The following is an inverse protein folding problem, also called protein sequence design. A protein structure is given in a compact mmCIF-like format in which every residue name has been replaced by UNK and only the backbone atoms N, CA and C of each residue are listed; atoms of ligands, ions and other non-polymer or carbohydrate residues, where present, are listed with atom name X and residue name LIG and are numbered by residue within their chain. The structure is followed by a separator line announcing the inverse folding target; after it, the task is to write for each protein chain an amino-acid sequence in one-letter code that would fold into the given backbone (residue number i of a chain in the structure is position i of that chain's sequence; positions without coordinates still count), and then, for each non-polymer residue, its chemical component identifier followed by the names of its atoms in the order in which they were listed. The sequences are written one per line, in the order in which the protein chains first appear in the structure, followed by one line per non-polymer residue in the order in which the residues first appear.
data_IF_891651316347
#
_entry.id   IF_891651316347
#
_cell.length_a   1.000
_cell.length_b   1.000
_cell.length_c   1.000
_cell.angle_alpha   90.00
_cell.angle_beta   90.00
_cell.angle_gamma   90.00
#
_symmetry.space_group_name_H-M   'P 1'
#
loop_
_entity.id
_entity.type
_entity.pdbx_description
1 polymer ?
#
# COMPACT_ATOMS: atom_id res chain seq x y z
N UNK A 1 -23.82 1.16 16.33
CA UNK A 1 -23.89 0.06 15.84
C UNK A 1 -22.26 -0.13 15.66
N UNK A 2 -22.28 -1.55 15.73
CA UNK A 2 -20.92 -1.88 15.82
C UNK A 2 -20.43 -2.05 14.36
N UNK A 3 -19.70 -1.25 13.96
CA UNK A 3 -18.67 -1.20 12.09
C UNK A 3 -19.03 -2.21 11.46
N UNK A 4 -19.01 -2.98 10.59
CA UNK A 4 -18.67 -3.91 9.67
C UNK A 4 -17.89 -4.68 9.39
N UNK A 5 -17.21 -5.94 9.95
CA UNK A 5 -15.76 -6.37 9.57
C UNK A 5 -16.07 -6.88 8.17
N UNK A 6 -14.45 -5.88 7.53
CA UNK A 6 -14.17 -6.13 6.11
C UNK A 6 -12.79 -6.49 5.78
N UNK A 7 -12.32 -7.42 5.47
CA UNK A 7 -11.17 -7.62 4.96
C UNK A 7 -10.94 -7.32 2.99
N UNK A 8 -9.47 -7.72 2.64
CA UNK A 8 -9.29 -6.92 1.10
C UNK A 8 -8.34 -7.94 0.42
N UNK A 9 -8.86 -8.71 -0.26
CA UNK A 9 -7.62 -8.98 -0.96
C UNK A 9 -7.30 -7.97 -2.13
N UNK A 10 -5.84 -7.31 -2.04
CA UNK A 10 -5.33 -6.53 -2.46
C UNK A 10 -3.86 -7.35 -4.04
N UNK A 11 -4.07 -7.61 -4.79
CA UNK A 11 -3.40 -8.24 -5.59
C UNK A 11 -2.71 -6.97 -6.36
N UNK A 12 -1.21 -6.45 -6.75
CA UNK A 12 -0.42 -5.69 -7.94
C UNK A 12 -0.55 -6.58 -9.14
N UNK A 13 -0.86 -6.12 -9.98
CA UNK A 13 -0.97 -6.36 -11.67
C UNK A 13 0.37 -6.31 -12.39
N UNK A 14 1.41 -6.39 -11.59
CA UNK A 14 2.86 -6.28 -11.90
C UNK A 14 3.21 -7.85 -12.68
N UNK A 15 2.40 -8.69 -12.58
CA UNK A 15 2.83 -10.43 -13.22
C UNK A 15 1.78 -11.10 -12.77
N UNK A 16 2.00 -12.22 -13.47
CA UNK A 16 0.53 -13.32 -13.03
C UNK A 16 0.70 -13.77 -11.81
N UNK A 17 -0.69 -13.54 -11.29
CA UNK A 17 -0.25 -14.55 -10.27
C UNK A 17 0.17 -16.11 -9.51
N UNK A 18 1.48 -16.05 -8.66
CA UNK A 18 1.53 -17.21 -8.38
C UNK A 18 0.95 -18.06 -7.04
N UNK A 19 1.36 -18.95 -6.86
CA UNK A 19 0.83 -19.94 -5.31
C UNK A 19 1.14 -18.99 -4.32
N UNK A 20 1.85 -18.48 -3.78
CA UNK A 20 1.55 -17.63 -3.00
C UNK A 20 0.34 -16.38 -2.20
N UNK A 21 -0.02 -15.92 -3.73
CA UNK A 21 -1.10 -15.35 -3.86
C UNK A 21 -2.22 -15.93 -3.94
N UNK A 22 -2.19 -16.95 -4.61
CA UNK A 22 -3.56 -17.90 -4.10
C UNK A 22 -3.68 -18.13 -3.02
N UNK A 23 -2.93 -18.89 -2.11
CA UNK A 23 -2.71 -19.80 -0.68
C UNK A 23 -3.15 -18.19 0.17
N UNK A 24 -2.39 -17.13 0.24
CA UNK A 24 -2.46 -15.84 0.67
C UNK A 24 -4.58 -15.56 0.58
N UNK A 25 -4.83 -15.47 -0.78
CA UNK A 25 -6.28 -15.42 -1.05
C UNK A 25 -7.60 -16.43 -0.42
N UNK A 26 -6.90 -17.32 -0.64
CA UNK A 26 -7.89 -18.46 -0.10
C UNK A 26 -8.03 -18.13 1.84
N UNK A 27 -7.05 -18.25 2.02
CA UNK A 27 -6.62 -18.05 3.55
C UNK A 27 -7.68 -16.93 3.97
N UNK A 28 -7.21 -15.63 2.79
CA UNK A 28 -8.51 -14.40 3.51
C UNK A 28 -9.10 -14.52 3.21
N UNK A 29 -10.03 -15.32 2.24
CA UNK A 29 -11.27 -15.86 1.81
C UNK A 29 -11.72 -16.31 3.29
N UNK A 30 -11.44 -17.40 3.71
CA UNK A 30 -11.63 -18.64 4.33
C UNK A 30 -11.73 -17.89 6.17
N UNK A 31 -10.95 -17.31 6.08
CA UNK A 31 -11.42 -16.14 7.26
C UNK A 31 -12.28 -15.03 7.13
N UNK A 32 -12.70 -14.72 6.25
CA UNK A 32 -14.04 -13.76 5.98
C UNK A 32 -15.13 -14.71 5.98
N UNK A 33 -15.47 -15.88 5.62
CA UNK A 33 -16.62 -16.36 5.54
C UNK A 33 -16.69 -16.81 6.94
N UNK A 34 -15.77 -17.59 7.69
CA UNK A 34 -15.53 -18.35 9.43
C UNK A 34 -16.25 -16.85 9.93
N UNK A 35 -15.91 -16.00 9.49
CA UNK A 35 -16.17 -14.47 10.65
C UNK A 35 -16.96 -13.71 10.41
N UNK A 36 -18.04 -13.93 9.04
CA UNK A 36 -18.83 -13.20 8.35
C UNK A 36 -18.58 -11.97 7.71
N UNK A 37 -16.84 -11.67 7.55
CA UNK A 37 -16.39 -9.98 7.06
C UNK A 37 -17.13 -10.15 5.63
N UNK A 38 -17.33 -8.78 5.56
CA UNK A 38 -17.05 -8.38 3.80
C UNK A 38 -15.66 -8.40 3.11
N UNK A 39 -15.36 -8.92 1.96
CA UNK A 39 -14.47 -9.20 1.12
C UNK A 39 -14.31 -7.78 0.66
N UNK A 40 -13.36 -6.92 0.59
CA UNK A 40 -12.93 -6.24 -1.03
C UNK A 40 -12.04 -6.67 -1.86
N UNK A 41 -12.58 -6.70 -2.92
CA UNK A 41 -11.12 -6.72 -4.07
C UNK A 41 -10.86 -5.39 -4.64
N UNK A 42 -9.34 -5.32 -3.84
CA UNK A 42 -9.03 -3.90 -4.15
C UNK A 42 -7.38 -3.88 -5.21
N UNK A 43 -7.67 -4.36 -6.54
CA UNK A 43 -6.49 -4.39 -7.45
C UNK A 43 -5.66 -2.94 -7.12
N UNK A 44 -4.17 -2.86 -6.92
CA UNK A 44 -3.27 -2.48 -6.27
C UNK A 44 -2.70 -1.49 -8.16
N UNK A 45 -3.21 -0.90 -8.79
CA UNK A 45 -2.50 -0.67 -10.00
C UNK A 45 -2.16 0.80 -9.98
N UNK A 46 -1.64 1.23 -8.81
CA UNK A 46 -1.30 2.94 -8.74
C UNK A 46 0.29 2.84 -9.54
N UNK A 47 1.14 2.05 -9.66
CA UNK A 47 1.89 1.86 -10.52
C UNK A 47 2.08 1.48 -12.06
N UNK A 48 1.28 2.53 -12.94
CA UNK A 48 0.95 2.30 -13.82
C UNK A 48 1.83 1.59 -15.06
N UNK A 49 3.12 1.72 -14.97
CA UNK A 49 4.14 1.69 -15.29
C UNK A 49 4.40 -0.38 -15.40
N UNK A 50 3.69 -0.49 -14.57
CA UNK A 50 3.78 -2.16 -14.11
C UNK A 50 2.82 -2.45 -14.29
N UNK A 51 1.46 -2.26 -14.98
CA UNK A 51 0.55 -2.59 -14.97
C UNK A 51 0.51 -3.01 -16.02
N UNK A 52 -0.19 -4.32 -16.72
CA UNK A 52 -0.43 -4.76 -18.15
C UNK A 52 -1.73 -5.29 -18.01
N UNK A 53 -2.59 -4.96 -19.54
CA UNK A 53 -4.16 -5.88 -19.20
C UNK A 53 -4.33 -7.57 -18.89
N UNK A 54 -3.19 -8.08 -19.71
CA UNK A 54 -3.14 -9.47 -19.42
C UNK A 54 -2.85 -9.67 -17.88
N UNK A 55 -2.08 -9.24 -16.86
CA UNK A 55 -2.44 -9.53 -15.27
C UNK A 55 -3.43 -9.28 -14.46
N UNK A 56 -4.14 -7.80 -15.25
CA UNK A 56 -5.34 -7.53 -14.42
C UNK A 56 -6.29 -8.76 -15.14
N UNK A 57 -6.59 -8.98 -16.39
CA UNK A 57 -7.33 -10.38 -17.08
C UNK A 57 -6.95 -12.04 -15.88
N UNK A 58 -5.89 -11.69 -15.31
CA UNK A 58 -4.83 -13.00 -14.73
C UNK A 58 -5.76 -13.55 -13.46
N UNK A 59 -6.10 -12.33 -12.99
CA UNK A 59 -6.49 -12.00 -11.75
C UNK A 59 -8.12 -12.38 -11.44
N UNK A 60 -8.55 -11.97 -12.45
CA UNK A 60 -10.10 -12.29 -12.33
C UNK A 60 -9.94 -13.99 -12.63
N UNK A 61 -9.42 -14.14 -13.38
CA UNK A 61 -9.67 -15.20 -13.92
C UNK A 61 -9.19 -16.54 -12.73
N UNK A 62 -7.91 -15.96 -12.09
CA UNK A 62 -7.47 -17.33 -10.83
C UNK A 62 -8.69 -17.29 -9.97
N UNK A 63 -8.95 -16.05 -9.87
CA UNK A 63 -10.13 -15.74 -8.40
C UNK A 63 -11.63 -16.05 -9.12
N UNK A 64 -11.48 -16.52 -10.09
CA UNK A 64 -12.99 -17.43 -10.70
C UNK A 64 -12.58 -18.78 -10.59
N UNK A 65 -11.35 -19.31 -10.97
CA UNK A 65 -11.21 -20.71 -11.09
C UNK A 65 -10.69 -20.90 -9.49
N UNK A 66 -10.51 -20.54 -8.83
CA UNK A 66 -10.42 -21.06 -7.16
C UNK A 66 -12.26 -20.72 -6.60
N UNK A 67 -12.78 -20.09 -7.37
CA UNK A 67 -13.80 -20.32 -6.91
C UNK A 67 -13.82 -18.76 -5.78
N UNK A 68 -13.25 -18.00 -5.37
CA UNK A 68 -13.28 -16.98 -4.32
C UNK A 68 -13.89 -15.94 -5.11
N UNK A 69 -15.33 -15.98 -3.98
CA UNK A 69 -16.06 -14.59 -4.09
C UNK A 69 -15.46 -13.38 -3.20
N UNK A 70 -16.06 -11.90 -4.01
CA UNK A 70 -15.76 -10.56 -2.94
C UNK A 70 -16.93 -10.10 -2.86
N UNK A 71 -17.28 -9.05 -2.30
CA UNK A 71 -18.66 -8.56 -1.97
C UNK A 71 -18.36 -6.99 -2.27
N UNK A 72 -17.19 -6.09 -2.68
CA UNK A 72 -17.18 -4.93 -2.72
C UNK A 72 -15.90 -4.99 -3.97
N UNK A 73 -15.91 -4.02 -4.38
CA UNK A 73 -14.57 -4.04 -5.82
C UNK A 73 -15.31 -4.22 -7.13
N UNK A 74 -14.02 -4.46 -7.94
CA UNK A 74 -14.15 -4.55 -9.42
C UNK A 74 -14.91 -5.93 -10.00
N UNK A 75 -15.95 -6.26 -10.85
CA UNK A 75 -16.29 -7.85 -10.87
C UNK A 75 -15.77 -7.74 -12.50
N UNK A 76 -14.91 -6.66 -12.90
CA UNK A 76 -14.78 -7.27 -14.37
C UNK A 76 -13.07 -6.40 -14.77
N UNK A 77 -12.63 -6.83 -15.50
CA UNK A 77 -11.44 -5.53 -16.08
C UNK A 77 -11.94 -4.34 -16.27
N UNK A 78 -12.63 -4.18 -17.27
CA UNK A 78 -13.59 -2.87 -17.49
C UNK A 78 -14.05 -2.37 -16.37
N UNK A 79 -15.05 -3.01 -15.23
CA UNK A 79 -14.97 -2.41 -13.93
C UNK A 79 -13.77 -1.69 -13.54
N UNK A 80 -12.67 -2.45 -13.13
CA UNK A 80 -11.66 -1.80 -12.63
C UNK A 80 -11.11 -0.20 -13.23
N UNK A 81 -11.11 -0.17 -14.26
CA UNK A 81 -10.40 0.82 -15.02
C UNK A 81 -11.47 2.09 -15.06
N UNK A 82 -12.73 1.81 -15.24
CA UNK A 82 -13.79 2.89 -15.30
C UNK A 82 -14.21 3.59 -13.83
N UNK A 83 -14.23 2.29 -12.60
CA UNK A 83 -14.98 2.82 -11.42
C UNK A 83 -13.28 2.46 -10.21
N UNK A 84 -12.76 1.55 -9.85
CA UNK A 84 -12.11 1.02 -8.87
C UNK A 84 -10.65 1.48 -9.18
N UNK A 85 -10.21 1.60 -10.31
CA UNK A 85 -8.38 1.94 -10.21
C UNK A 85 -7.85 3.15 -9.45
N UNK A 86 -6.69 2.60 -8.83
CA UNK A 86 -6.45 3.57 -8.18
C UNK A 86 -5.85 4.97 -8.42
N UNK A 87 -6.16 5.10 -9.91
CA UNK A 87 -5.64 6.15 -10.13
C UNK A 87 -6.53 7.65 -10.32
N UNK A 88 -8.37 7.23 -9.88
CA UNK A 88 -8.75 7.74 -9.67
C UNK A 88 -8.79 8.50 -8.53
N UNK A 89 -8.01 7.89 -7.56
CA UNK A 89 -8.09 8.27 -6.27
C UNK A 89 -6.55 9.36 -5.86
N UNK A 90 -6.04 9.27 -7.17
CA UNK A 90 -4.71 10.07 -7.25
C UNK A 90 -4.98 11.80 -6.36
N UNK A 91 -6.24 11.92 -6.25
CA UNK A 91 -6.45 13.64 -5.35
C UNK A 91 -6.33 13.74 -3.92
N UNK A 92 -7.27 11.73 -3.69
CA UNK A 92 -7.21 12.26 -1.92
C UNK A 92 -5.85 11.65 -1.46
N UNK A 93 -4.96 11.23 -2.54
CA UNK A 93 -3.01 10.54 -2.10
C UNK A 93 -2.52 12.23 -1.66
N UNK A 94 -2.69 12.66 -2.67
CA UNK A 94 -2.45 14.61 -2.95
C UNK A 94 -2.63 14.90 -1.55
N UNK A 95 -3.53 14.86 -1.22
CA UNK A 95 -4.22 15.61 0.39
C UNK A 95 -3.68 14.87 1.25
N UNK A 96 -3.86 13.95 1.73
CA UNK A 96 -2.56 13.20 2.30
C UNK A 96 -1.53 13.21 2.20
N UNK A 97 -0.78 13.62 1.27
CA UNK A 97 0.34 13.75 1.30
C UNK A 97 0.84 15.69 1.80
N UNK A 98 0.23 16.11 1.54
CA UNK A 98 -0.22 17.51 1.70
C UNK A 98 -0.20 17.69 3.34
N UNK A 99 -1.27 16.96 3.42
CA UNK A 99 -1.27 17.10 5.43
C UNK A 99 -0.26 16.06 5.56
N UNK A 100 0.99 15.06 5.63
CA UNK A 100 1.37 14.51 6.16
C UNK A 100 3.19 15.82 6.01
N UNK A 101 2.72 16.25 4.73
CA UNK A 101 4.04 17.57 4.66
C UNK A 101 4.57 18.57 6.00
N UNK A 102 3.03 18.81 5.81
CA UNK A 102 2.56 20.32 6.95
C UNK A 102 2.45 19.67 8.04
N UNK A 103 2.80 18.72 8.58
CA UNK A 103 2.60 17.78 9.91
C UNK A 103 4.62 18.48 9.81
N UNK A 104 5.42 17.95 9.40
CA UNK A 104 6.63 17.92 9.51
C UNK A 104 7.09 16.39 9.92
N UNK A 105 6.19 15.32 9.09
CA UNK A 105 6.89 14.16 9.22
C UNK A 105 7.77 13.58 8.37
N UNK A 106 7.26 14.24 6.90
CA UNK A 106 8.01 14.19 5.61
C UNK A 106 9.38 14.68 5.38
N UNK A 107 10.50 14.05 4.57
CA UNK A 107 11.36 15.19 4.07
C UNK A 107 11.52 15.10 2.39
N UNK A 108 12.02 15.58 1.88
CA UNK A 108 12.86 15.63 0.69
C UNK A 108 14.05 14.72 0.59
N UNK A 109 14.52 13.92 -0.67
CA UNK A 109 15.27 12.85 -0.85
C UNK A 109 15.60 13.27 -2.16
N UNK A 110 17.07 13.36 -2.93
CA UNK A 110 17.67 13.67 -4.16
C UNK A 110 18.12 12.60 -4.39
N UNK A 111 18.98 11.49 -3.25
CA UNK A 111 19.19 10.32 -3.49
C UNK A 111 19.44 9.22 -4.28
N UNK A 112 19.80 9.36 -5.66
CA UNK A 112 19.95 7.75 -6.78
C UNK A 112 20.28 6.61 -6.19
N UNK A 113 19.72 5.76 -6.93
CA UNK A 113 19.38 3.97 -6.51
C UNK A 113 21.33 4.04 -6.87
N UNK A 114 22.14 4.66 -7.16
CA UNK A 114 23.46 4.22 -6.93
C UNK A 114 23.98 4.98 -5.77
N UNK A 115 23.99 6.17 -5.41
CA UNK A 115 24.39 6.63 -4.10
C UNK A 115 23.89 5.76 -3.00
N UNK A 116 22.57 5.47 -3.07
CA UNK A 116 22.28 4.58 -1.82
C UNK A 116 23.14 3.18 -1.63
N UNK A 117 23.32 2.34 -3.19
CA UNK A 117 23.90 1.25 -3.27
C UNK A 117 25.54 1.19 -2.66
N UNK A 118 25.77 2.72 -2.45
CA UNK A 118 27.22 3.28 -2.36
C UNK A 118 27.49 3.04 -1.09
N UNK A 119 26.01 3.68 0.01
CA UNK A 119 26.12 3.26 1.37
C UNK A 119 25.56 2.63 1.95
N UNK A 120 24.98 1.55 1.45
CA UNK A 120 24.68 0.06 1.77
C UNK A 120 24.51 -0.78 0.46
N UNK A 121 25.20 -2.09 0.56
CA UNK A 121 25.23 -2.85 -0.13
C UNK A 121 23.78 -3.59 -0.46
N UNK A 122 23.02 -3.67 0.60
CA UNK A 122 21.37 -3.84 0.55
C UNK A 122 20.46 -3.40 -0.11
N UNK A 123 20.85 -1.56 -0.39
CA UNK A 123 20.28 -0.72 -1.08
C UNK A 123 19.21 -0.29 -0.07
N UNK A 124 19.42 -0.09 1.09
CA UNK A 124 18.48 0.60 2.31
C UNK A 124 19.38 2.17 2.26
N UNK A 125 18.17 2.90 2.37
CA UNK A 125 18.74 4.42 2.64
C UNK A 125 19.25 4.52 4.12
N UNK A 126 20.09 5.36 4.07
CA UNK A 126 20.62 5.29 5.57
C UNK A 126 20.23 6.61 6.15
N UNK A 127 19.71 7.30 5.87
CA UNK A 127 19.47 9.03 6.03
C UNK A 127 20.16 10.24 5.66
N UNK A 128 21.01 9.91 4.68
CA UNK A 128 21.89 11.03 4.34
C UNK A 128 21.78 12.37 3.57
N UNK A 129 20.09 12.46 3.83
CA UNK A 129 19.21 13.49 3.52
C UNK A 129 18.71 14.39 4.66
N UNK A 130 18.02 13.22 5.90
CA UNK A 130 17.48 13.71 6.74
C UNK A 130 18.13 15.14 7.84
N UNK A 131 17.71 16.40 7.41
CA UNK A 131 17.93 17.81 8.01
C UNK A 131 18.72 18.17 7.07
N UNK A 132 18.73 18.03 5.62
CA UNK A 132 19.54 18.45 4.80
C UNK A 132 18.51 19.98 4.16
N UNK A 133 17.02 19.98 4.78
CA UNK A 133 16.35 21.12 4.52
C UNK A 133 16.32 21.19 2.71
N UNK A 134 15.96 19.81 2.22
CA UNK A 134 15.53 20.23 0.93
C UNK A 134 13.88 20.24 0.53
N UNK A 135 14.27 21.35 -0.74
CA UNK A 135 12.56 21.64 -0.43
C UNK A 135 12.01 20.47 -1.38
N UNK A 136 10.96 20.34 -1.24
CA UNK A 136 9.71 19.18 -2.10
C UNK A 136 9.51 19.51 -3.37
N UNK A 137 9.35 20.94 -3.49
CA UNK A 137 9.15 20.98 -5.12
C UNK A 137 10.72 21.19 -5.75
N UNK A 138 11.63 20.55 -5.25
CA UNK A 138 13.11 20.56 -5.81
C UNK A 138 12.81 19.22 -7.02
N UNK A 139 13.21 19.76 -8.38
CA UNK A 139 13.68 18.40 -8.88
C UNK A 139 14.05 17.30 -8.70
N UNK A 140 13.32 16.05 -9.22
CA UNK A 140 13.74 15.07 -9.21
C UNK A 140 14.00 14.65 -7.56
N UNK A 141 13.00 14.89 -6.63
CA UNK A 141 12.99 14.56 -5.38
C UNK A 141 11.83 13.28 -4.92
N UNK A 142 12.35 12.31 -4.09
CA UNK A 142 11.02 11.59 -3.21
C UNK A 142 10.82 12.26 -2.41
N UNK A 143 9.58 12.00 -1.60
CA UNK A 143 9.21 12.47 -0.31
C UNK A 143 9.62 11.12 0.65
N UNK A 144 10.43 11.08 1.56
CA UNK A 144 10.22 10.17 2.77
C UNK A 144 9.85 10.23 3.62
N UNK A 145 9.13 9.27 4.34
CA UNK A 145 8.57 9.55 6.20
C UNK A 145 10.08 9.50 7.09
N UNK A 146 9.64 10.48 8.06
CA UNK A 146 10.62 10.59 9.29
C UNK A 146 10.38 9.48 10.36
N UNK A 147 10.90 8.13 10.14
CA UNK A 147 10.89 7.09 10.69
C UNK A 147 11.96 7.09 12.27
N UNK A 148 11.71 6.57 13.44
CA UNK A 148 13.04 5.84 14.10
C UNK A 148 13.44 5.27 13.71
N UNK A 149 15.41 5.60 14.24
CA UNK A 149 16.02 4.49 13.91
C UNK A 149 15.73 3.05 14.57
N UNK A 150 14.71 2.70 15.19
CA UNK A 150 15.03 1.89 15.89
C UNK A 150 13.75 0.34 14.75
N UNK A 151 13.17 1.23 13.77
CA UNK A 151 12.76 0.50 12.75
C UNK A 151 13.57 -0.17 11.55
N UNK A 152 12.90 -1.34 11.21
CA UNK A 152 13.83 -2.28 10.50
C UNK A 152 13.93 -1.43 8.76
N UNK A 153 12.37 -0.87 8.31
CA UNK A 153 12.16 -0.55 7.32
C UNK A 153 12.48 1.17 7.90
N UNK A 154 13.42 1.74 7.62
CA UNK A 154 13.55 3.25 7.84
C UNK A 154 13.39 4.09 6.04
N UNK A 155 12.93 5.13 6.73
CA UNK A 155 12.46 6.20 6.09
C UNK A 155 11.64 5.85 4.38
N UNK A 156 10.66 4.94 4.36
CA UNK A 156 10.25 4.59 3.27
C UNK A 156 9.88 5.84 2.50
N UNK A 157 9.50 5.65 1.09
CA UNK A 157 9.12 6.74 0.18
C UNK A 157 7.64 6.04 0.04
N UNK A 158 7.38 7.64 0.21
CA UNK A 158 5.68 8.36 0.44
C UNK A 158 4.98 8.47 -0.71
N UNK A 159 6.03 9.37 -1.36
CA UNK A 159 5.85 9.84 -2.78
C UNK A 159 7.10 9.73 -3.82
N UNK A 160 7.06 9.21 -4.98
CA UNK A 160 8.30 9.26 -5.86
C UNK A 160 8.48 10.38 -6.76
N UNK A 161 9.87 10.01 -7.62
CA UNK A 161 10.57 11.30 -8.11
C UNK A 161 8.62 11.73 -9.24
N UNK A 162 8.26 10.98 -10.05
CA UNK A 162 7.09 11.69 -10.74
C UNK A 162 6.08 12.38 -10.18
N UNK A 163 5.65 12.31 -8.71
CA UNK A 163 4.94 12.92 -8.42
C UNK A 163 4.21 11.64 -7.63
N UNK A 164 3.94 10.62 -8.28
CA UNK A 164 3.14 9.53 -8.02
C UNK A 164 2.75 9.05 -6.34
N UNK A 165 2.17 8.91 -5.78
CA UNK A 165 2.23 8.31 -4.23
C UNK A 165 2.84 6.89 -4.19
N UNK A 166 3.39 6.36 -3.31
CA UNK A 166 3.80 5.37 -3.14
C UNK A 166 3.27 4.15 -2.13
N UNK A 167 3.57 3.06 -2.24
CA UNK A 167 2.67 1.76 -1.95
C UNK A 167 2.38 2.16 -0.26
N UNK A 168 3.11 2.35 0.63
CA UNK A 168 3.21 2.82 2.33
C UNK A 168 2.08 3.64 2.27
N UNK A 169 2.00 4.85 1.53
CA UNK A 169 0.93 5.28 1.68
C UNK A 169 -0.31 5.09 1.17
N UNK A 170 -0.57 4.94 -0.04
CA UNK A 170 -1.94 4.07 -0.60
C UNK A 170 -2.53 3.04 0.24
N UNK A 171 -1.77 2.21 0.45
CA UNK A 171 -2.17 0.78 1.08
C UNK A 171 -2.94 1.66 2.64
N UNK A 172 -2.62 2.24 3.48
CA UNK A 172 -3.14 3.08 4.67
C UNK A 172 -3.90 4.28 4.45
N UNK A 173 -4.14 4.87 3.30
CA UNK A 173 -5.03 5.63 2.98
C UNK A 173 -6.60 4.52 2.35
N UNK A 174 -6.04 3.73 1.52
CA UNK A 174 -7.30 3.03 0.93
C UNK A 174 -8.21 1.87 2.10
N UNK A 175 -7.13 1.57 2.92
CA UNK A 175 -7.59 0.48 3.80
C UNK A 175 -8.50 0.88 4.64
N UNK A 176 -7.86 2.81 5.32
CA UNK A 176 -8.92 3.39 5.92
C UNK A 176 -10.13 3.59 4.79
N UNK A 177 -10.09 4.04 4.16
CA UNK A 177 -11.02 4.87 3.09
C UNK A 177 -12.07 3.78 2.93
N UNK A 178 -11.43 2.58 2.58
CA UNK A 178 -12.47 1.41 2.23
C UNK A 178 -13.28 0.59 3.84
N UNK A 179 -12.78 1.33 4.65
CA UNK A 179 -12.99 0.95 6.01
C UNK A 179 -12.84 -0.41 6.51
N UNK A 180 -11.21 -1.21 6.06
CA UNK A 180 -10.98 -2.34 6.62
C UNK A 180 -10.96 -2.43 7.98
N UNK A 181 -11.63 -3.81 8.28
CA UNK A 181 -11.03 -4.04 9.70
C UNK A 181 -9.89 -4.99 9.93
N UNK A 182 -9.83 -6.04 8.93
CA UNK A 182 -8.79 -6.76 9.44
C UNK A 182 -7.98 -7.03 8.05
N UNK A 183 -6.86 -7.63 8.10
CA UNK A 183 -6.27 -7.55 7.06
C UNK A 183 -5.21 -9.31 7.18
N UNK A 184 -5.11 -9.84 6.15
CA UNK A 184 -4.34 -11.19 6.03
C UNK A 184 -3.02 -10.43 5.04
N UNK A 185 -1.88 -11.05 5.59
CA UNK A 185 -0.82 -10.64 4.66
C UNK A 185 0.51 -11.33 4.93
N UNK A 186 1.51 -12.00 4.18
CA UNK A 186 2.62 -12.34 4.45
C UNK A 186 3.75 -12.11 5.73
N UNK A 187 4.23 -12.68 5.82
CA UNK A 187 5.20 -12.64 7.18
C UNK A 187 6.16 -11.48 6.66
N UNK A 188 6.75 -11.28 5.07
CA UNK A 188 7.63 -10.68 4.43
C UNK A 188 7.30 -9.00 4.43
N UNK A 189 5.92 -9.34 4.72
CA UNK A 189 5.27 -7.59 4.98
C UNK A 189 5.41 -6.66 6.52
N UNK A 190 5.98 -7.70 7.25
CA UNK A 190 6.07 -7.30 8.45
C UNK A 190 6.51 -5.45 9.00
N UNK A 191 7.88 -5.40 8.36
CA UNK A 191 8.54 -4.51 8.78
C UNK A 191 7.62 -2.84 7.39
N UNK A 192 6.66 -3.80 6.55
CA UNK A 192 5.62 -2.46 6.02
C UNK A 192 4.58 -2.31 6.87
N UNK A 193 4.13 -3.59 7.56
CA UNK A 193 3.38 -2.95 8.90
C UNK A 193 3.40 -2.57 9.84
N UNK A 194 4.49 -2.42 10.48
CA UNK A 194 4.80 -1.25 11.36
C UNK A 194 5.38 0.03 11.04
N UNK A 195 5.83 -0.18 9.59
CA UNK A 195 5.78 1.35 9.09
C UNK A 195 4.29 1.88 8.60
N UNK A 196 3.31 1.32 8.35
CA UNK A 196 1.86 1.57 8.05
C UNK A 196 1.35 2.02 9.27
N UNK A 197 1.62 1.51 10.62
CA UNK A 197 1.17 1.41 11.19
C UNK A 197 2.14 2.87 12.10
N UNK A 198 2.92 3.07 11.56
CA UNK A 198 3.50 4.78 12.35
C UNK A 198 3.12 5.49 11.05
N UNK A 199 2.84 5.43 10.07
CA UNK A 199 2.30 6.47 9.67
C UNK A 199 1.44 6.94 9.88
N UNK A 200 0.45 6.16 9.37
CA UNK A 200 -0.67 6.55 10.22
C UNK A 200 -1.00 7.31 11.59
N UNK A 201 -0.49 6.87 12.39
CA UNK A 201 -0.11 7.71 13.94
C UNK A 201 0.28 9.43 13.48
N UNK A 202 0.58 9.48 12.36
CA UNK A 202 0.64 11.16 12.26
C UNK A 202 -0.14 11.77 11.69
N UNK A 203 -0.93 11.60 11.15
CA UNK A 203 -2.08 11.84 10.59
C UNK A 203 -3.62 11.45 11.69
N UNK A 204 -4.43 11.72 12.21
CA UNK A 204 -5.60 11.88 12.99
C UNK A 204 -6.78 10.68 11.75
N UNK A 205 -6.85 11.59 10.10
CA UNK A 205 -7.64 10.97 9.52
C UNK A 205 -7.14 9.69 9.63
N UNK A 206 -5.80 9.28 9.21
CA UNK A 206 -5.43 7.43 9.00
C UNK A 206 -5.75 6.65 10.38
N UNK A 207 -5.77 7.67 11.32
CA UNK A 207 -5.83 6.41 12.75
C UNK A 207 -6.25 5.52 12.72
N UNK A 208 -7.53 5.45 11.97
CA UNK A 208 -8.16 3.93 12.29
C UNK A 208 -7.25 2.80 11.44
N UNK A 209 -5.91 3.38 10.93
CA UNK A 209 -5.37 1.92 10.37
C UNK A 209 -4.71 1.26 11.84
N UNK A 210 -4.60 2.27 12.98
CA UNK A 210 -3.85 1.16 13.91
C UNK A 210 -4.80 -0.21 14.57
N UNK A 211 -5.67 0.32 14.66
CA UNK A 211 -6.83 -0.44 15.33
C UNK A 211 -7.12 -1.48 14.41
N UNK A 212 -6.61 -1.78 12.96
CA UNK A 212 -6.55 -2.69 12.64
C UNK A 212 -5.98 -4.04 12.87
N UNK A 213 -6.63 -5.25 12.66
CA UNK A 213 -6.30 -6.72 13.01
C UNK A 213 -5.52 -7.29 12.02
N UNK A 214 -4.59 -7.52 11.82
CA UNK A 214 -3.32 -7.83 11.20
C UNK A 214 -2.94 -9.42 11.35
N UNK A 215 -3.57 -10.66 10.65
CA UNK A 215 -3.14 -11.98 10.94
C UNK A 215 -2.29 -11.77 9.90
N UNK A 216 -0.97 -12.38 9.94
CA UNK A 216 0.20 -12.80 9.57
C UNK A 216 0.08 -14.24 8.96
N UNK A 217 0.48 -14.83 7.64
CA UNK A 217 0.54 -16.03 7.04
C UNK A 217 1.88 -16.58 6.82
N UNK A 218 2.43 -17.82 6.85
CA UNK A 218 4.01 -18.01 6.32
C UNK A 218 4.02 -17.53 4.94
#
# INVERSE_FOLDING_TARGET
MMKPLRTRIAPTPSGYLHEGNAVNFMITWLKARQSGAEILLRIDDADTDRVRPEYVQDIFDVMHWLGISWDIGPQTPSGLYSEWSQTHRTHRYQQVLGMLRDSGALFACSCTRSQIRQHDAAMRYTGECVGKGLSFEAPNVVWRLRTPHTMNLRYPVVRQRNGSPAYNLITVVDDVDYNITNIVRGADLEDATAVQRYLAERLPCLSPFTDITIGVVP
#
